data_IF_840394246639
#
_entry.id   IF_840394246639
#
_cell.length_a   1.000
_cell.length_b   1.000
_cell.length_c   1.000
_cell.angle_alpha   90.00
_cell.angle_beta   90.00
_cell.angle_gamma   90.00
#
_symmetry.space_group_name_H-M   'P 1'
#
loop_
_entity.id
_entity.type
_entity.pdbx_description
1 polymer ?
#
# COMPACT_ATOMS: atom_id res chain seq x y z
N UNK A 1 9.74 4.41 -26.05
CA UNK A 1 8.67 3.53 -26.45
C UNK A 1 9.35 2.61 -27.64
N UNK A 2 9.10 1.36 -27.03
CA UNK A 2 9.45 0.18 -27.98
C UNK A 2 8.51 -0.21 -28.85
N UNK A 3 7.11 0.43 -28.97
CA UNK A 3 6.36 -0.49 -29.22
C UNK A 3 6.06 -1.61 -28.88
N UNK A 4 6.99 -2.20 -28.05
CA UNK A 4 6.62 -3.78 -27.79
C UNK A 4 5.88 -4.59 -26.72
N UNK A 5 4.87 -3.58 -25.88
CA UNK A 5 4.16 -3.38 -24.86
C UNK A 5 2.58 -2.23 -25.26
N UNK A 6 1.56 -3.55 -25.38
CA UNK A 6 0.76 -2.81 -25.40
C UNK A 6 -0.59 -2.08 -24.54
N UNK A 7 0.30 -2.88 -23.01
CA UNK A 7 -0.31 -2.50 -21.86
C UNK A 7 0.83 -2.31 -20.83
N UNK A 8 0.64 -1.92 -19.57
CA UNK A 8 1.44 -2.38 -18.71
C UNK A 8 0.61 -1.74 -17.28
N UNK A 9 0.98 -2.20 -16.23
CA UNK A 9 0.47 -2.14 -14.73
C UNK A 9 1.67 -1.45 -13.99
N UNK A 10 1.81 -0.64 -13.80
CA UNK A 10 3.26 -0.20 -12.64
C UNK A 10 2.61 1.24 -11.64
N UNK A 11 3.06 1.34 -10.83
CA UNK A 11 2.79 2.10 -9.35
C UNK A 11 3.15 3.61 -10.04
N UNK A 12 2.79 4.83 -9.64
CA UNK A 12 3.13 5.96 -9.20
C UNK A 12 4.26 6.25 -9.05
N UNK A 13 5.06 7.24 -9.95
CA UNK A 13 4.26 8.62 -10.42
C UNK A 13 4.76 7.89 -12.49
N UNK A 14 4.82 6.52 -12.71
CA UNK A 14 5.28 6.66 -14.09
C UNK A 14 4.64 6.33 -14.87
N UNK A 15 2.73 6.15 -14.59
CA UNK A 15 1.52 6.36 -15.88
C UNK A 15 1.32 7.69 -15.66
N UNK A 16 1.74 8.31 -14.64
CA UNK A 16 1.37 9.70 -15.23
C UNK A 16 2.27 10.46 -15.68
N UNK A 17 4.19 9.89 -16.02
CA UNK A 17 4.64 9.94 -16.64
C UNK A 17 4.46 9.80 -18.05
N UNK A 18 3.73 8.53 -18.40
CA UNK A 18 3.36 8.32 -19.52
C UNK A 18 1.90 8.68 -20.16
N UNK A 19 1.13 9.44 -18.96
CA UNK A 19 0.17 10.59 -20.19
C UNK A 19 0.84 11.92 -20.66
N UNK A 20 1.39 12.33 -19.41
CA UNK A 20 2.01 13.17 -19.82
C UNK A 20 3.26 13.54 -21.22
N UNK A 21 3.44 12.13 -21.63
CA UNK A 21 4.75 11.86 -22.64
C UNK A 21 3.89 11.79 -23.88
N UNK A 22 2.56 11.47 -23.31
CA UNK A 22 1.63 11.16 -24.80
C UNK A 22 1.88 9.95 -25.07
N UNK A 23 2.30 8.53 -24.09
CA UNK A 23 2.40 7.06 -24.67
C UNK A 23 1.30 6.36 -24.30
N UNK A 24 0.79 6.34 -23.20
CA UNK A 24 -0.27 5.99 -22.78
C UNK A 24 -1.40 6.73 -21.82
N UNK A 25 -2.65 6.02 -21.85
CA UNK A 25 -3.63 6.68 -20.72
C UNK A 25 -3.98 5.80 -19.93
N UNK A 26 -4.20 5.63 -18.66
CA UNK A 26 -4.83 4.94 -17.63
C UNK A 26 -6.22 4.50 -17.76
N UNK A 27 -6.40 3.34 -18.12
CA UNK A 27 -7.66 2.13 -18.37
C UNK A 27 -8.30 2.25 -16.97
N UNK A 28 -7.30 1.92 -15.85
CA UNK A 28 -8.24 1.54 -14.37
C UNK A 28 -6.94 1.95 -13.44
N UNK A 29 -7.32 2.40 -11.95
CA UNK A 29 -6.80 2.41 -11.04
C UNK A 29 -7.18 1.42 -9.75
N UNK A 30 -6.47 0.98 -9.22
CA UNK A 30 -6.35 -0.12 -8.22
C UNK A 30 -7.39 0.44 -6.95
N UNK A 31 -8.27 1.57 -6.99
CA UNK A 31 -9.17 1.95 -5.78
C UNK A 31 -10.54 1.41 -6.80
N UNK A 32 -10.67 1.70 -8.04
CA UNK A 32 -11.98 1.29 -8.80
C UNK A 32 -12.10 -0.39 -8.81
N UNK A 33 -10.63 -1.33 -8.97
CA UNK A 33 -10.65 -2.43 -8.27
C UNK A 33 -10.96 -2.65 -7.16
N UNK A 34 -10.28 -2.64 -6.06
CA UNK A 34 -10.19 -2.87 -4.68
C UNK A 34 -10.18 -1.82 -3.43
N UNK A 35 -10.71 -1.05 -2.93
CA UNK A 35 -10.96 -0.50 -1.98
C UNK A 35 -9.71 -0.41 -0.66
N UNK A 36 -8.74 0.02 -0.55
CA UNK A 36 -7.97 0.47 0.69
C UNK A 36 -6.50 -0.88 0.39
N UNK A 37 -6.45 -1.14 -0.76
CA UNK A 37 -5.21 -1.95 -1.38
C UNK A 37 -4.12 -1.58 -0.60
N UNK A 38 -3.07 -2.52 -0.11
CA UNK A 38 -1.91 -2.06 0.13
C UNK A 38 -1.06 -2.50 -1.00
N UNK A 39 -0.34 -1.16 -1.22
CA UNK A 39 0.66 -0.74 -2.14
C UNK A 39 2.37 -1.62 -2.67
N UNK A 40 2.69 -0.37 -1.13
CA UNK A 40 4.08 -0.31 -0.82
C UNK A 40 4.24 -0.93 0.19
N UNK A 41 5.39 -1.55 0.43
CA UNK A 41 6.07 -2.12 1.52
C UNK A 41 6.99 -1.53 2.15
N UNK A 42 7.84 -1.18 3.13
CA UNK A 42 9.08 -1.07 4.06
C UNK A 42 9.48 -2.67 4.34
N UNK A 43 10.53 -3.37 3.59
CA UNK A 43 11.14 -4.26 3.37
C UNK A 43 12.11 -4.37 4.30
N UNK A 44 12.57 -4.79 5.27
CA UNK A 44 14.01 -5.43 5.67
C UNK A 44 14.34 -7.07 5.96
N UNK A 45 15.46 -7.21 6.26
CA UNK A 45 15.91 -8.80 6.23
C UNK A 45 15.66 -9.06 7.85
N UNK A 46 14.81 -10.14 7.88
CA UNK A 46 15.32 -10.19 9.61
C UNK A 46 15.78 -10.24 10.20
N UNK A 47 17.50 -10.82 9.40
CA UNK A 47 18.38 -10.94 10.46
C UNK A 47 19.07 -9.02 10.81
N UNK A 48 18.62 -8.35 9.96
CA UNK A 48 19.18 -7.13 10.22
C UNK A 48 17.86 -6.49 11.29
N UNK A 49 16.39 -6.68 11.67
CA UNK A 49 15.85 -6.67 12.33
C UNK A 49 16.18 -7.22 13.93
N UNK A 50 16.82 -8.20 14.05
CA UNK A 50 17.31 -9.17 14.95
C UNK A 50 18.10 -8.30 15.36
N UNK A 51 19.53 -7.93 14.73
CA UNK A 51 20.59 -7.41 15.17
C UNK A 51 20.31 -5.79 15.31
N UNK A 52 19.65 -5.17 14.67
CA UNK A 52 19.15 -3.59 15.05
C UNK A 52 18.00 -3.23 15.61
N UNK A 53 16.98 -4.06 16.39
CA UNK A 53 16.32 -3.78 16.82
C UNK A 53 15.97 -2.11 17.40
N UNK A 54 16.95 -1.51 17.69
CA UNK A 54 16.35 0.52 17.98
C UNK A 54 16.30 0.93 16.58
N UNK A 55 17.54 0.83 15.95
CA UNK A 55 17.81 1.09 14.81
C UNK A 55 16.27 0.79 13.65
N UNK A 56 15.41 -0.29 14.05
CA UNK A 56 14.62 -0.29 12.99
C UNK A 56 13.16 0.72 13.28
N UNK A 57 12.82 -0.04 15.12
CA UNK A 57 12.05 0.99 15.44
C UNK A 57 12.26 2.63 15.06
N UNK A 58 13.29 3.16 15.04
CA UNK A 58 13.53 4.56 14.52
C UNK A 58 13.37 4.60 13.06
N UNK A 59 13.74 4.04 12.42
CA UNK A 59 12.95 3.64 10.64
C UNK A 59 11.83 4.12 10.78
N UNK A 60 11.27 3.14 11.40
CA UNK A 60 9.64 2.90 11.51
C UNK A 60 9.31 4.05 11.98
N UNK A 61 9.38 4.73 13.19
CA UNK A 61 8.86 6.09 13.61
C UNK A 61 9.02 7.12 12.44
N UNK A 62 10.37 7.08 12.20
CA UNK A 62 10.25 8.40 10.57
C UNK A 62 9.68 7.76 9.45
N UNK A 63 9.01 6.67 9.27
CA UNK A 63 7.98 6.86 8.02
C UNK A 63 6.41 6.85 8.16
N UNK A 64 6.36 6.59 10.07
CA UNK A 64 5.02 6.91 10.66
C UNK A 64 5.19 8.65 10.68
N UNK A 65 5.80 9.06 11.30
CA UNK A 65 6.05 10.48 10.98
C UNK A 65 5.65 11.15 9.80
N UNK A 66 6.34 10.82 8.63
CA UNK A 66 6.30 11.19 7.05
C UNK A 66 5.27 11.30 6.78
N UNK A 67 4.50 9.81 7.16
CA UNK A 67 3.67 9.56 6.34
C UNK A 67 2.09 10.07 7.15
N UNK A 68 1.82 10.32 8.73
CA UNK A 68 1.78 10.90 9.03
C UNK A 68 1.22 12.92 8.55
N UNK A 69 2.50 12.88 7.94
CA UNK A 69 2.96 14.40 7.44
C UNK A 69 2.23 14.97 6.49
N UNK A 70 2.30 13.57 5.43
CA UNK A 70 1.85 13.70 4.09
C UNK A 70 0.34 13.80 4.31
N UNK A 71 -0.94 13.00 5.07
CA UNK A 71 -2.24 13.24 5.28
C UNK A 71 -2.65 14.44 6.51
N UNK A 72 -2.13 15.01 7.31
CA UNK A 72 -2.43 15.97 7.99
C UNK A 72 -2.59 17.14 7.13
N UNK A 73 -3.97 17.97 7.83
CA UNK A 73 -4.47 19.29 7.61
C UNK A 73 -4.62 19.52 5.91
N UNK A 74 -5.64 17.94 5.22
CA UNK A 74 -6.33 17.74 4.13
C UNK A 74 -5.31 17.92 3.09
N UNK A 75 -4.16 16.92 3.79
CA UNK A 75 -2.98 16.83 2.60
C UNK A 75 -2.12 18.06 2.39
N UNK A 76 -2.39 18.90 2.98
CA UNK A 76 -1.48 20.37 2.96
C UNK A 76 0.07 19.87 2.28
N UNK A 77 0.58 19.18 2.46
CA UNK A 77 2.06 18.92 2.65
C UNK A 77 2.78 17.92 1.41
N UNK A 78 1.36 17.93 0.29
CA UNK A 78 1.98 16.85 -0.22
C UNK A 78 2.16 17.63 -1.59
N UNK A 79 2.28 18.71 -1.90
CA UNK A 79 3.30 19.57 -3.18
C UNK A 79 4.30 20.14 -2.64
N UNK A 80 4.57 20.28 -1.51
CA UNK A 80 6.12 20.15 -0.46
C UNK A 80 6.94 18.56 -0.99
N UNK A 81 6.32 17.91 -0.21
CA UNK A 81 6.76 16.47 -0.85
C UNK A 81 7.17 16.10 -2.17
N UNK A 82 5.90 16.51 -3.38
CA UNK A 82 6.44 16.35 -4.48
C UNK A 82 7.37 16.99 -4.73
N UNK A 83 8.10 18.41 -4.47
CA UNK A 83 9.00 19.15 -4.57
C UNK A 83 10.69 18.01 -4.37
N UNK A 84 9.96 18.39 -3.27
CA UNK A 84 11.26 17.45 -2.52
C UNK A 84 11.61 15.77 -2.97
N UNK A 85 10.85 15.48 -3.48
CA UNK A 85 11.26 13.63 -4.29
C UNK A 85 11.47 13.88 -5.48
N UNK A 86 11.01 14.92 -6.24
CA UNK A 86 11.14 14.91 -7.64
C UNK A 86 12.84 15.09 -7.94
N UNK A 87 13.49 15.33 -6.68
CA UNK A 87 14.73 15.70 -6.95
C UNK A 87 16.13 14.29 -7.59
N UNK A 88 16.61 14.92 -8.64
CA UNK A 88 17.77 13.76 -8.95
C UNK A 88 17.87 12.65 -8.39
N UNK A 89 18.42 12.75 -6.92
CA UNK A 89 18.69 11.82 -5.94
C UNK A 89 17.96 10.85 -5.34
N UNK A 90 16.52 11.29 -5.48
CA UNK A 90 15.46 10.59 -5.15
C UNK A 90 14.71 10.07 -6.04
N UNK A 91 13.15 10.42 -6.29
CA UNK A 91 12.94 10.13 -8.03
C UNK A 91 12.75 10.40 -9.23
N UNK A 92 13.73 11.40 -9.15
CA UNK A 92 14.20 12.23 -10.53
C UNK A 92 13.24 12.39 -11.68
N UNK A 93 11.53 12.61 -11.43
CA UNK A 93 11.00 12.50 -12.33
C UNK A 93 10.55 14.57 -11.82
N UNK A 94 9.85 14.95 -13.40
CA UNK A 94 9.34 15.99 -13.52
C UNK A 94 8.03 16.30 -12.00
N UNK A 95 8.22 17.34 -11.42
CA UNK A 95 7.75 17.81 -10.07
C UNK A 95 5.84 18.03 -10.25
N UNK A 96 5.74 18.42 -11.86
CA UNK A 96 4.77 18.30 -11.56
C UNK A 96 3.86 16.85 -12.17
N UNK A 97 4.51 15.82 -12.33
CA UNK A 97 3.76 14.75 -12.67
C UNK A 97 3.95 14.11 -11.79
N UNK A 98 4.42 14.14 -10.63
CA UNK A 98 4.51 13.44 -9.06
C UNK A 98 3.45 14.21 -8.31
N UNK A 99 3.20 15.45 -8.48
CA UNK A 99 2.18 16.65 -8.02
C UNK A 99 1.15 15.52 -8.01
N UNK A 100 1.09 15.46 -9.63
CA UNK A 100 -0.68 15.02 -9.95
C UNK A 100 -0.81 14.13 -9.34
N UNK A 101 -0.32 12.80 -9.16
CA UNK A 101 -0.23 11.47 -8.23
C UNK A 101 -0.61 11.59 -6.51
N UNK A 102 0.27 12.59 -6.09
CA UNK A 102 0.49 13.01 -5.13
C UNK A 102 -0.82 13.76 -4.52
N UNK A 103 -1.89 14.42 -5.26
CA UNK A 103 -2.26 15.78 -4.81
C UNK A 103 -4.24 15.00 -4.98
N UNK A 104 -3.61 13.81 -5.79
CA UNK A 104 -5.30 13.96 -6.35
C UNK A 104 -5.24 13.86 -7.41
N UNK A 105 -5.08 14.96 -7.86
CA UNK A 105 -5.21 15.74 -9.62
C UNK A 105 -4.89 14.36 -10.39
N UNK A 106 -5.52 13.52 -11.04
CA UNK A 106 -5.17 12.42 -11.95
C UNK A 106 -5.60 12.88 -12.87
N UNK A 107 -4.52 12.40 -13.78
CA UNK A 107 -4.61 13.05 -15.52
C UNK A 107 -5.08 11.55 -16.18
N UNK A 108 -6.31 11.83 -16.84
CA UNK A 108 -6.39 9.96 -17.15
C UNK A 108 -5.97 10.20 -18.99
N UNK A 109 -5.98 11.20 -19.62
CA UNK A 109 -5.22 11.58 -21.22
C UNK A 109 -5.36 13.27 -20.93
N UNK A 110 -4.43 13.93 -21.85
CA UNK A 110 -4.18 15.16 -21.79
C UNK A 110 -5.26 16.02 -21.78
N UNK A 111 -5.84 16.93 -20.75
CA UNK A 111 -6.32 17.24 -20.49
C UNK A 111 -7.62 16.88 -19.43
N UNK A 112 -7.35 15.41 -19.62
CA UNK A 112 -9.21 15.04 -18.91
C UNK A 112 -8.39 14.56 -17.37
N UNK A 113 -8.19 15.74 -16.73
CA UNK A 113 -8.07 16.11 -15.31
C UNK A 113 -9.14 15.32 -14.49
N UNK A 114 -9.33 14.34 -13.49
CA UNK A 114 -10.11 13.69 -12.63
C UNK A 114 -9.31 13.60 -11.33
N UNK A 115 -10.90 14.31 -10.43
CA UNK A 115 -9.92 14.10 -8.90
C UNK A 115 -10.28 12.93 -8.05
N UNK A 116 -8.59 12.34 -7.61
CA UNK A 116 -9.00 10.87 -7.14
C UNK A 116 -8.16 11.33 -5.66
N UNK A 117 -9.33 12.49 -5.14
CA UNK A 117 -8.68 12.97 -4.01
C UNK A 117 -8.01 11.92 -2.50
N UNK A 118 -8.20 10.86 -2.73
CA UNK A 118 -7.85 9.60 -2.01
C UNK A 118 -7.10 8.42 -2.22
N UNK A 119 -6.44 8.60 -3.81
CA UNK A 119 -5.79 7.77 -5.17
C UNK A 119 -4.62 6.87 -3.58
N UNK A 120 -4.32 8.17 -3.37
CA UNK A 120 -2.63 7.79 -2.32
C UNK A 120 -3.16 8.17 -0.63
N UNK A 121 -3.48 7.31 -0.21
CA UNK A 121 -3.54 7.53 1.79
C UNK A 121 -2.37 6.67 2.54
N UNK A 122 -1.19 7.19 3.22
CA UNK A 122 -0.60 7.29 3.82
C UNK A 122 -0.74 6.34 5.59
N UNK A 123 -1.50 7.72 5.90
CA UNK A 123 -1.61 7.49 7.48
C UNK A 123 -3.09 7.45 8.07
N UNK A 124 -3.66 8.09 7.30
CA UNK A 124 -5.74 8.47 7.28
C UNK A 124 -6.07 6.92 7.29
N UNK A 125 -7.06 6.63 7.79
CA UNK A 125 -7.37 4.83 8.39
C UNK A 125 -6.66 4.11 8.76
N UNK A 126 -5.42 4.79 9.28
CA UNK A 126 -4.33 3.13 9.92
C UNK A 126 -3.44 2.39 8.78
N UNK A 127 -3.70 2.85 7.44
CA UNK A 127 -3.49 1.80 6.49
C UNK A 127 -1.84 1.82 6.53
N UNK A 128 -0.98 2.77 7.55
CA UNK A 128 0.26 2.14 7.33
C UNK A 128 0.50 0.83 8.49
N UNK A 129 -0.11 0.05 9.21
CA UNK A 129 -0.79 -0.98 10.14
C UNK A 129 0.17 -1.81 9.04
N UNK A 130 0.90 -2.93 9.23
CA UNK A 130 1.06 -3.70 8.31
C UNK A 130 0.05 -4.85 8.90
N UNK A 131 -0.96 -5.19 8.40
CA UNK A 131 -1.73 -5.97 8.78
C UNK A 131 -1.67 -7.68 8.23
N UNK A 132 -1.77 -8.30 8.64
CA UNK A 132 -2.10 -10.02 8.34
C UNK A 132 -2.91 -9.97 7.39
N UNK A 133 -4.40 -9.51 7.54
CA UNK A 133 -5.36 -9.61 6.29
C UNK A 133 -4.47 -9.36 4.86
N UNK A 134 -3.51 -8.21 4.77
CA UNK A 134 -2.99 -7.81 3.50
C UNK A 134 -2.14 -8.61 2.95
N UNK A 135 -1.28 -9.13 3.81
CA UNK A 135 -0.38 -10.36 3.33
C UNK A 135 -1.28 -11.80 3.15
N UNK A 136 -2.23 -11.72 3.73
CA UNK A 136 -2.88 -13.07 3.27
C UNK A 136 -3.61 -12.91 1.86
N UNK A 137 -4.24 -11.49 1.86
CA UNK A 137 -4.45 -11.23 0.51
C UNK A 137 -3.86 -11.07 -0.34
N UNK A 138 -2.43 -10.80 -0.42
CA UNK A 138 -1.32 -11.17 -1.32
C UNK A 138 -1.31 -12.76 -1.62
N UNK A 139 -0.82 -13.18 -0.48
CA UNK A 139 -0.67 -15.31 -0.48
C UNK A 139 -2.04 -15.82 -1.54
N UNK A 140 -3.13 -15.29 -1.20
CA UNK A 140 -4.51 -15.71 -1.99
C UNK A 140 -4.06 -15.39 -3.54
N UNK A 141 -3.43 -13.89 -3.66
CA UNK A 141 -3.33 -13.69 -5.36
C UNK A 141 -2.51 -14.59 -5.72
N UNK A 142 -1.53 -14.44 -5.01
CA UNK A 142 -0.15 -15.75 -5.26
C UNK A 142 -0.84 -17.05 -5.06
N UNK A 143 -1.69 -17.93 -4.75
CA UNK A 143 -2.21 -19.00 -5.11
C UNK A 143 -3.50 -18.87 -6.74
N UNK A 144 -4.01 -17.91 -6.69
CA UNK A 144 -4.95 -17.25 -8.16
C UNK A 144 -4.46 -17.74 -8.83
N UNK A 145 -2.99 -17.12 -8.98
CA UNK A 145 -2.46 -17.09 -10.20
C UNK A 145 -1.00 -17.67 -10.43
N UNK A 146 -1.58 -18.71 -9.55
CA UNK A 146 -0.31 -20.31 -9.57
C UNK A 146 1.37 -20.01 -9.43
N UNK A 147 1.50 -18.88 -8.68
CA UNK A 147 3.01 -19.01 -8.10
C UNK A 147 2.82 -19.83 -6.90
N UNK A 148 1.69 -19.68 -5.90
CA UNK A 148 1.86 -20.95 -4.99
C UNK A 148 0.83 -22.19 -5.85
N UNK A 149 1.67 -23.50 -6.11
CA UNK A 149 1.34 -24.67 -6.40
C UNK A 149 0.23 -25.09 -6.28
N UNK A 150 0.27 -25.35 -4.68
CA UNK A 150 -0.45 -26.11 -3.83
C UNK A 150 -1.60 -25.84 -3.11
N UNK A 151 -2.11 -26.20 -3.02
CA UNK A 151 -3.79 -25.99 -1.77
C UNK A 151 -2.98 -25.76 -0.53
N UNK A 152 -3.43 -24.66 0.25
CA UNK A 152 -3.02 -24.74 1.40
C UNK A 152 -4.25 -24.55 2.55
N UNK A 153 -4.44 -24.90 3.28
CA UNK A 153 -4.95 -24.91 4.55
C UNK A 153 -5.25 -23.52 4.83
N UNK A 154 -6.36 -23.41 6.21
CA UNK A 154 -6.73 -21.53 6.03
C UNK A 154 -5.72 -20.72 7.02
N UNK A 155 -4.82 -22.11 7.89
CA UNK A 155 -4.24 -21.68 9.06
C UNK A 155 -2.82 -21.09 8.30
N UNK A 156 -2.71 -21.77 7.66
CA UNK A 156 -1.27 -21.54 7.00
C UNK A 156 -0.94 -20.37 6.17
N UNK A 157 -2.15 -19.48 5.79
CA UNK A 157 -1.82 -17.76 4.89
C UNK A 157 -1.39 -17.19 6.57
N UNK A 158 -2.73 -17.44 7.45
CA UNK A 158 -1.81 -16.45 8.80
C UNK A 158 -0.53 -16.70 8.93
N UNK A 159 -0.35 -17.96 9.26
CA UNK A 159 0.95 -18.59 9.96
C UNK A 159 2.35 -17.65 9.15
N UNK A 160 1.86 -18.31 7.68
CA UNK A 160 3.12 -17.31 6.92
C UNK A 160 3.09 -15.64 6.64
N UNK A 161 1.96 -14.86 6.89
CA UNK A 161 1.90 -13.38 7.29
C UNK A 161 2.65 -13.70 8.33
N UNK A 162 2.04 -14.01 9.86
CA UNK A 162 3.29 -13.51 10.64
C UNK A 162 4.62 -13.82 10.86
N UNK A 163 4.91 -14.70 9.66
CA UNK A 163 6.59 -14.55 9.65
C UNK A 163 6.94 -13.48 8.67
N UNK A 164 6.21 -12.80 7.88
CA UNK A 164 7.06 -11.70 6.73
C UNK A 164 6.25 -10.31 7.92
N UNK A 165 4.96 -10.18 8.42
CA UNK A 165 4.58 -9.36 8.61
C UNK A 165 4.76 -8.79 9.93
N UNK A 166 5.46 -7.32 10.35
CA UNK A 166 5.91 -6.97 11.55
C UNK A 166 5.07 -5.95 12.42
N UNK A 167 3.53 -5.79 12.86
CA UNK A 167 2.79 -5.16 13.49
C UNK A 167 3.56 -5.15 14.87
N UNK A 168 3.95 -5.58 15.44
CA UNK A 168 4.86 -5.96 16.93
C UNK A 168 6.26 -4.65 16.51
N UNK A 169 6.66 -4.26 15.57
CA UNK A 169 7.32 -3.15 15.51
C UNK A 169 6.95 -1.83 15.13
N UNK A 170 5.95 -2.19 14.32
CA UNK A 170 4.69 -0.65 14.11
C UNK A 170 4.41 -0.36 15.56
N UNK A 171 3.69 -1.40 16.11
CA UNK A 171 2.82 -0.84 17.53
C UNK A 171 4.02 -0.20 18.83
N UNK A 172 5.17 -0.64 18.61
CA UNK A 172 6.46 -0.61 19.43
C UNK A 172 7.11 1.20 19.38
N UNK A 173 6.96 1.72 18.04
CA UNK A 173 7.30 2.45 17.06
C UNK A 173 6.20 4.15 17.16
N UNK A 174 4.93 3.14 17.06
CA UNK A 174 3.86 4.39 17.87
C UNK A 174 3.78 4.68 18.95
N UNK A 175 4.09 3.93 20.04
CA UNK A 175 4.18 4.29 21.45
C UNK A 175 5.03 4.80 21.77
N UNK A 176 6.57 4.78 21.72
CA UNK A 176 7.46 5.69 21.70
C UNK A 176 6.71 7.22 21.03
N UNK A 177 6.33 7.25 19.65
CA UNK A 177 6.41 8.58 19.47
C UNK A 177 5.03 8.86 20.49
N UNK A 178 4.50 8.85 20.76
CA UNK A 178 3.27 8.69 22.06
C UNK A 178 3.78 9.40 23.35
N UNK A 179 4.95 8.07 23.32
CA UNK A 179 5.63 8.52 25.23
C UNK A 179 6.77 9.96 24.74
N UNK A 180 7.10 10.15 23.42
CA UNK A 180 7.77 10.95 23.69
C UNK A 180 7.18 12.77 23.35
N UNK A 181 5.72 12.30 23.19
CA UNK A 181 4.27 13.40 23.04
C UNK A 181 4.91 13.75 21.94
N UNK A 182 5.33 13.14 20.29
CA UNK A 182 5.33 13.65 19.45
C UNK A 182 3.99 13.29 18.57
N UNK A 183 3.53 12.17 18.99
CA UNK A 183 1.84 12.37 18.58
C UNK A 183 1.27 11.99 19.29
N UNK A 184 -0.02 12.04 19.14
CA UNK A 184 -1.51 11.78 20.69
C UNK A 184 -1.89 10.42 20.08
N UNK A 185 -1.86 9.33 21.16
CA UNK A 185 -2.78 8.02 21.19
C UNK A 185 -4.16 8.34 20.11
N UNK A 186 -4.84 9.11 20.26
CA UNK A 186 -6.11 9.03 19.67
C UNK A 186 -5.92 9.16 17.78
N UNK A 187 -4.34 9.61 17.17
CA UNK A 187 -3.96 8.68 15.46
C UNK A 187 -4.07 7.76 15.39
N UNK A 188 -4.05 6.68 16.71
CA UNK A 188 -3.78 5.44 16.57
C UNK A 188 -5.06 4.32 16.91
N UNK A 189 -5.97 4.84 16.34
CA UNK A 189 -7.26 4.24 17.35
C UNK A 189 -7.13 2.59 17.11
N UNK A 190 -6.09 1.82 15.91
CA UNK A 190 -6.51 0.62 15.80
C UNK A 190 -5.11 -0.22 16.33
N UNK A 191 -4.19 0.79 17.30
CA UNK A 191 -3.02 -0.06 18.12
C UNK A 191 -3.95 -1.32 18.61
N UNK A 192 -4.90 -0.93 19.77
CA UNK A 192 -5.31 -1.58 20.58
C UNK A 192 -5.81 -3.22 19.96
N UNK A 193 -6.35 -3.13 18.45
CA UNK A 193 -7.02 -4.02 18.04
C UNK A 193 -5.50 -5.48 18.08
N UNK A 194 -5.81 -6.29 18.62
CA UNK A 194 -4.80 -7.39 19.41
C UNK A 194 -4.53 -8.38 17.87
N UNK A 195 -5.58 -8.25 16.56
CA UNK A 195 -5.72 -9.38 15.60
C UNK A 195 -5.14 -9.07 14.24
N UNK A 196 -4.91 -7.57 14.09
CA UNK A 196 -4.42 -7.08 12.99
C UNK A 196 -4.88 -7.47 11.40
N UNK A 197 -6.36 -8.17 11.95
CA UNK A 197 -7.21 -8.34 11.01
C UNK A 197 -8.04 -7.85 10.55
N UNK A 198 -8.04 -6.84 9.56
CA UNK A 198 -9.47 -5.78 9.22
C UNK A 198 -10.38 -6.93 8.66
N UNK A 199 -11.64 -6.30 8.83
CA UNK A 199 -12.79 -6.30 8.45
C UNK A 199 -13.24 -7.23 7.10
N UNK A 200 -13.89 -8.16 6.75
CA UNK A 200 -13.95 -8.88 4.86
C UNK A 200 -14.38 -7.23 4.24
N UNK A 201 -13.61 -7.92 3.50
CA UNK A 201 -13.69 -6.67 2.08
C UNK A 201 -14.71 -7.46 1.08
N UNK A 202 -14.98 -6.34 0.01
CA UNK A 202 -16.16 -6.89 -1.11
C UNK A 202 -15.33 -6.34 -2.49
N UNK A 203 -14.48 -7.21 -3.23
CA UNK A 203 -14.30 -6.67 -4.39
C UNK A 203 -15.12 -5.58 -5.19
N UNK A 204 -15.01 -4.76 -5.30
CA UNK A 204 -16.14 -3.71 -6.51
C UNK A 204 -16.21 -4.42 -7.65
N UNK A 205 -15.49 -4.99 -8.81
CA UNK A 205 -15.49 -5.35 -9.51
C UNK A 205 -16.02 -6.79 -9.58
N UNK A 206 -16.07 -7.62 -8.77
CA UNK A 206 -17.22 -8.95 -9.38
C UNK A 206 -18.01 -9.22 -8.37
N UNK A 207 -17.82 -8.23 -6.59
CA UNK A 207 -18.64 -8.36 -5.79
C UNK A 207 -18.23 -9.59 -4.65
N UNK A 208 -16.96 -10.16 -5.28
CA UNK A 208 -16.14 -11.20 -4.21
C UNK A 208 -15.75 -10.70 -3.21
N UNK A 209 -16.10 -11.93 -1.76
CA UNK A 209 -16.16 -10.93 -0.60
C UNK A 209 -14.49 -11.60 -0.44
N UNK A 210 -14.01 -11.07 0.42
CA UNK A 210 -12.12 -11.48 0.88
C UNK A 210 -12.39 -11.38 2.42
N UNK A 211 -12.53 -12.77 3.14
CA UNK A 211 -12.13 -12.75 4.18
C UNK A 211 -10.68 -13.48 4.91
N UNK A 212 -10.07 -12.78 5.40
CA UNK A 212 -8.83 -12.80 5.61
C UNK A 212 -8.94 -14.43 6.60
N UNK A 213 -9.63 -14.36 7.85
CA UNK A 213 -9.85 -15.95 8.52
C UNK A 213 -10.28 -17.10 7.33
N UNK A 214 -10.60 -16.44 6.83
CA UNK A 214 -11.44 -17.66 5.80
C UNK A 214 -10.60 -17.74 3.79
N UNK A 215 -9.43 -17.35 3.59
CA UNK A 215 -9.00 -17.55 2.80
C UNK A 215 -9.32 -18.28 1.37
N UNK A 216 -9.50 -19.49 1.84
CA UNK A 216 -9.71 -20.80 0.63
C UNK A 216 -11.08 -20.68 0.46
N UNK A 217 -12.32 -20.16 1.24
CA UNK A 217 -13.32 -19.92 0.58
C UNK A 217 -13.63 -18.62 -0.32
N UNK A 218 -12.60 -17.33 -0.55
CA UNK A 218 -12.35 -16.72 -0.90
C UNK A 218 -11.55 -17.54 -2.68
N UNK A 219 -10.89 -18.36 -2.40
CA UNK A 219 -10.11 -18.58 -3.69
C UNK A 219 -11.13 -19.75 -4.59
N UNK A 220 -11.76 -20.64 -3.71
CA UNK A 220 -13.43 -20.95 -4.33
C UNK A 220 -13.90 -20.18 -5.65
N UNK A 221 -13.80 -19.37 -5.61
CA UNK A 221 -14.92 -18.29 -6.48
C UNK A 221 -14.14 -18.54 -7.57
N UNK A 222 -12.91 -18.57 -7.69
CA UNK A 222 -11.90 -18.49 -8.81
C UNK A 222 -11.23 -19.73 -9.65
N UNK A 223 -11.01 -19.45 -10.64
CA UNK A 223 -10.07 -20.37 -11.35
C UNK A 223 -8.70 -20.51 -10.77
N UNK A 224 -7.78 -21.71 -10.41
CA UNK A 224 -6.21 -21.39 -9.84
C UNK A 224 -5.65 -21.87 -11.17
N UNK A 225 -4.67 -21.00 -11.11
CA UNK A 225 -3.86 -21.14 -12.25
C UNK A 225 -3.93 -20.69 -13.51
N UNK A 226 -3.15 -20.21 -14.65
CA UNK A 226 -3.76 -19.35 -16.41
C UNK A 226 -3.65 -21.04 -16.67
N UNK A 227 -4.82 -21.79 -16.65
CA UNK A 227 -5.20 -23.22 -17.15
C UNK A 227 -6.85 -22.80 -17.43
#
# INVERSE_FOLDING_TARGET
VTGTTLGYSVGEPWNQKAVKKGFGVPVITSDVLWDNGADKVFGITTSFAEQNPNTTVKVVKALIRASSWLDENDYAHRKEAAKLIAQTNYIGVDEDIITNSLTGVFEYEKGDIRPLKSFNTFFTGQYGIPYYSDAIWWLTQMRRWGQIAETKPNNWYLETAQKAYRPDIYTKAANSLIAEGKMKKEQFPNLATATFIKPPQTSRLDGVVFDANKPTAFLAAFKIGNK
#
